data_IF_363984376728
#
_entry.id   IF_363984376728
#
_cell.length_a   1.000
_cell.length_b   1.000
_cell.length_c   1.000
_cell.angle_alpha   90.00
_cell.angle_beta   90.00
_cell.angle_gamma   90.00
#
_symmetry.space_group_name_H-M   'P 1'
#
loop_
_entity.id
_entity.type
_entity.pdbx_description
1 polymer ?
#
# COMPACT_ATOMS: atom_id res chain seq x y z
N UNK A 1 -2.84 -5.01 -7.48
CA UNK A 1 -1.68 -5.72 -7.43
C UNK A 1 -0.14 -5.20 -7.00
N UNK A 2 -0.03 -3.96 -7.99
CA UNK A 2 1.06 -3.12 -8.00
C UNK A 2 1.43 -3.08 -6.28
N UNK A 3 0.37 -2.58 -5.05
CA UNK A 3 1.05 -2.59 -3.65
C UNK A 3 1.41 -4.10 -3.33
N UNK A 4 0.83 -5.15 -3.73
CA UNK A 4 1.75 -6.77 -3.40
C UNK A 4 2.82 -6.99 -3.79
N UNK A 5 3.07 -6.41 -4.75
CA UNK A 5 4.56 -6.49 -5.79
C UNK A 5 5.55 -5.99 -4.61
N UNK A 6 4.97 -4.47 -4.04
CA UNK A 6 6.23 -3.71 -3.55
C UNK A 6 5.97 -4.43 -2.00
N UNK A 7 5.30 -4.98 -1.20
CA UNK A 7 4.84 -5.54 -0.62
C UNK A 7 5.87 -6.80 -0.32
N UNK A 8 5.95 -7.95 -1.02
CA UNK A 8 6.62 -8.45 -1.00
C UNK A 8 8.20 -8.46 -1.20
N UNK A 9 8.65 -7.57 -1.38
CA UNK A 9 10.03 -6.79 -1.69
C UNK A 9 10.54 -6.27 -0.24
N UNK A 10 9.76 -5.05 0.46
CA UNK A 10 9.65 -4.96 1.79
C UNK A 10 10.18 -5.55 2.59
N UNK A 11 11.53 -5.05 3.31
CA UNK A 11 12.25 -5.45 4.81
C UNK A 11 11.00 -5.99 5.90
N UNK A 12 11.88 -6.55 6.82
CA UNK A 12 11.06 -7.33 7.91
C UNK A 12 11.46 -7.85 9.15
N UNK A 13 12.51 -7.07 9.00
CA UNK A 13 13.83 -7.08 9.78
C UNK A 13 13.28 -6.39 11.50
N UNK A 14 13.17 -5.53 11.21
CA UNK A 14 12.43 -5.17 12.65
C UNK A 14 10.99 -4.63 12.93
N UNK A 15 10.53 -4.58 14.07
CA UNK A 15 9.42 -4.21 14.78
C UNK A 15 8.88 -3.31 13.77
N UNK A 16 9.31 -2.37 13.38
CA UNK A 16 8.36 -1.67 13.15
C UNK A 16 8.48 -1.78 11.46
N UNK A 17 9.36 -2.48 10.85
CA UNK A 17 8.54 -2.95 9.76
C UNK A 17 7.63 -3.84 9.29
N UNK A 18 7.37 -4.93 10.52
CA UNK A 18 6.39 -5.83 10.27
C UNK A 18 5.34 -5.16 10.79
N UNK A 19 4.94 -3.69 11.52
CA UNK A 19 4.01 -3.19 12.37
C UNK A 19 3.35 -2.44 10.53
N UNK A 20 4.66 -2.02 9.91
CA UNK A 20 3.80 -1.22 8.65
C UNK A 20 3.30 -2.40 7.67
N UNK A 21 3.96 -3.64 7.76
CA UNK A 21 3.31 -4.63 7.08
C UNK A 21 1.96 -5.25 7.39
N UNK A 22 2.20 -5.34 8.64
CA UNK A 22 0.29 -5.45 9.04
C UNK A 22 -0.66 -4.32 8.77
N UNK A 23 -0.44 -3.64 9.02
CA UNK A 23 -1.32 -1.73 8.20
C UNK A 23 -1.58 -2.13 7.10
N UNK A 24 -0.43 -2.91 6.36
CA UNK A 24 -0.79 -2.41 4.82
C UNK A 24 -1.30 -3.81 4.17
N UNK A 25 -1.03 -5.20 5.11
CA UNK A 25 -1.89 -6.34 4.50
C UNK A 25 -3.27 -5.85 5.09
N UNK A 26 -3.32 -5.97 6.27
CA UNK A 26 -5.21 -5.78 6.61
C UNK A 26 -5.95 -4.64 5.52
N UNK A 27 -5.32 -3.36 5.12
CA UNK A 27 -5.58 -2.95 3.68
C UNK A 27 -6.15 -3.63 2.82
N UNK A 28 -4.89 -3.97 2.32
CA UNK A 28 -4.93 -5.33 1.06
C UNK A 28 -6.40 -6.31 1.39
N UNK A 29 -6.47 -6.72 2.38
CA UNK A 29 -7.73 -7.89 2.69
C UNK A 29 -8.23 -7.15 2.61
N UNK A 30 -9.06 -6.21 3.21
CA UNK A 30 -10.13 -5.51 3.04
C UNK A 30 -10.66 -4.66 1.49
N UNK A 31 -9.59 -4.36 0.70
CA UNK A 31 -10.04 -3.94 -0.40
C UNK A 31 -9.72 -5.27 -1.16
N UNK A 32 -9.45 -6.49 -0.78
CA UNK A 32 -9.69 -7.53 -1.71
C UNK A 32 -11.02 -8.45 -1.44
N UNK A 33 -12.09 -8.12 -0.10
CA UNK A 33 -12.67 -8.82 0.42
C UNK A 33 -14.13 -8.81 -0.90
N UNK A 34 -14.39 -7.84 -0.88
CA UNK A 34 -15.62 -7.81 -1.88
C UNK A 34 -15.32 -8.26 -3.20
N UNK A 35 -14.22 -8.77 -3.61
CA UNK A 35 -13.69 -9.31 -5.03
C UNK A 35 -13.79 -11.17 -4.77
N UNK A 36 -12.74 -11.04 -3.74
CA UNK A 36 -12.23 -12.83 -2.91
C UNK A 36 -12.69 -13.09 -1.40
N UNK A 37 -14.26 -13.02 -1.27
CA UNK A 37 -14.09 -12.83 0.08
C UNK A 37 -13.80 -13.96 0.85
N UNK A 38 -14.18 -15.38 0.78
CA UNK A 38 -13.45 -16.39 0.96
C UNK A 38 -12.21 -16.47 2.07
N UNK A 39 -11.31 -16.33 1.09
CA UNK A 39 -9.96 -16.07 0.93
C UNK A 39 -9.86 -14.78 2.11
N UNK A 40 -10.12 -13.80 1.68
CA UNK A 40 -10.05 -12.49 2.20
C UNK A 40 -10.54 -13.05 3.99
N UNK A 41 -11.52 -13.77 3.80
CA UNK A 41 -11.93 -14.16 5.46
C UNK A 41 -10.92 -14.57 6.53
N UNK A 42 -10.34 -15.33 5.54
CA UNK A 42 -9.51 -16.47 6.23
C UNK A 42 -8.04 -15.97 6.33
N UNK A 43 -7.71 -14.66 5.61
CA UNK A 43 -6.35 -14.07 5.83
C UNK A 43 -6.71 -12.73 7.13
N UNK A 44 -7.71 -12.53 6.92
CA UNK A 44 -8.51 -11.59 8.30
C UNK A 44 -8.38 -11.91 9.05
N UNK A 45 -8.32 -13.49 9.66
CA UNK A 45 -8.72 -14.04 10.86
C UNK A 45 -7.39 -14.19 10.84
N UNK A 46 -6.07 -14.85 10.50
CA UNK A 46 -4.71 -15.04 10.30
C UNK A 46 -3.92 -13.63 10.67
N UNK A 47 -4.66 -12.34 10.36
CA UNK A 47 -3.93 -11.13 11.33
C UNK A 47 -4.02 -10.37 12.27
N UNK A 48 -5.02 -11.53 12.87
CA UNK A 48 -5.17 -11.60 14.16
C UNK A 48 -6.87 -10.73 14.59
N UNK A 49 -7.61 -10.79 13.73
CA UNK A 49 -8.87 -9.53 13.69
C UNK A 49 -9.97 -10.84 13.13
N UNK A 50 -11.31 -10.17 13.48
CA UNK A 50 -12.36 -10.83 13.39
C UNK A 50 -13.30 -10.13 12.81
N UNK A 51 -14.26 -10.84 12.25
CA UNK A 51 -15.36 -10.15 11.46
C UNK A 51 -15.51 -9.21 10.70
N UNK A 52 -14.58 -9.71 9.23
CA UNK A 52 -14.44 -8.49 8.17
C UNK A 52 -15.50 -7.97 7.38
N UNK A 53 -16.82 -8.59 7.67
CA UNK A 53 -18.22 -8.36 7.34
C UNK A 53 -18.37 -6.66 7.48
N UNK A 54 -18.04 -6.84 8.92
CA UNK A 54 -18.31 -5.27 9.53
C UNK A 54 -16.98 -4.59 9.48
N UNK A 55 -15.72 -5.03 8.75
CA UNK A 55 -14.73 -4.15 9.05
C UNK A 55 -14.58 -2.90 7.97
N UNK A 56 -14.53 -1.53 8.98
CA UNK A 56 -14.18 -0.55 8.07
C UNK A 56 -13.25 -0.26 7.33
N UNK A 57 -13.90 0.14 5.98
CA UNK A 57 -13.33 0.64 4.44
C UNK A 57 -12.21 1.55 4.86
N UNK A 58 -11.11 0.86 3.92
CA UNK A 58 -9.51 1.14 4.32
C UNK A 58 -9.96 2.72 3.82
N UNK A 59 -8.77 3.68 4.66
CA UNK A 59 -9.02 5.46 4.88
C UNK A 59 -7.43 5.77 4.44
N UNK A 60 -7.45 6.86 3.74
CA UNK A 60 -6.17 7.53 3.62
C UNK A 60 -5.57 8.69 4.59
N UNK A 61 -4.12 8.53 5.67
CA UNK A 61 -3.71 9.50 6.12
C UNK A 61 -2.68 10.36 5.08
N UNK A 62 -3.67 11.76 4.84
CA UNK A 62 -2.29 12.78 4.48
C UNK A 62 -1.71 12.94 4.62
N UNK A 63 -1.00 12.20 5.67
CA UNK A 63 0.51 12.79 6.40
C UNK A 63 1.08 11.66 5.68
N UNK A 64 0.84 10.39 5.57
CA UNK A 64 1.25 9.10 4.99
C UNK A 64 1.15 9.47 3.32
N UNK A 65 0.55 10.97 3.06
CA UNK A 65 0.75 10.81 1.03
C UNK A 65 1.61 12.00 0.84
N UNK A 66 2.55 12.90 1.85
CA UNK A 66 3.42 14.12 1.69
C UNK A 66 4.69 13.15 1.21
N UNK A 67 4.49 13.74 -0.09
CA UNK A 67 6.04 13.63 -0.93
C UNK A 67 6.79 14.52 -0.93
N UNK A 68 8.20 14.34 -0.11
CA UNK A 68 9.17 14.92 0.22
C UNK A 68 9.94 15.32 -1.01
N UNK A 69 9.73 14.34 -2.51
CA UNK A 69 10.67 14.68 -3.26
C UNK A 69 9.44 14.52 -5.03
N UNK A 70 9.44 15.87 -5.47
CA UNK A 70 8.94 15.59 -7.32
C UNK A 70 9.39 15.05 -8.14
N UNK A 71 8.81 14.10 -8.63
CA UNK A 71 9.62 13.66 -9.83
C UNK A 71 9.10 15.08 -11.49
N UNK A 72 9.83 15.48 -11.91
CA UNK A 72 9.88 16.48 -12.72
C UNK A 72 10.12 16.04 -14.10
N UNK A 73 9.02 15.87 -15.19
CA UNK A 73 9.32 16.00 -16.55
C UNK A 73 9.69 16.79 -17.45
N UNK A 74 11.22 16.63 -17.78
CA UNK A 74 11.99 17.56 -18.51
C UNK A 74 11.66 17.23 -20.10
N UNK A 75 11.07 18.58 -20.71
CA UNK A 75 10.98 18.22 -22.43
C UNK A 75 11.17 19.44 -23.30
N UNK A 76 11.65 19.24 -24.34
CA UNK A 76 12.30 20.39 -25.54
C UNK A 76 11.73 19.82 -26.99
N UNK A 77 11.22 21.00 -27.16
CA UNK A 77 9.99 20.74 -27.90
C UNK A 77 9.74 19.75 -28.27
N UNK A 78 8.87 19.61 -27.02
CA UNK A 78 7.87 18.61 -27.26
C UNK A 78 8.24 17.44 -26.95
N UNK A 79 9.76 17.10 -27.42
CA UNK A 79 10.40 15.34 -26.81
C UNK A 79 10.87 15.44 -25.47
N UNK A 80 10.71 14.20 -24.94
CA UNK A 80 11.41 13.76 -23.44
C UNK A 80 12.91 13.87 -23.68
N UNK A 81 13.72 14.83 -22.86
CA UNK A 81 15.16 15.09 -22.53
C UNK A 81 15.36 14.68 -21.15
N UNK A 82 14.50 14.52 -19.95
CA UNK A 82 15.35 14.02 -18.72
C UNK A 82 14.02 13.64 -17.68
N UNK A 83 14.47 13.25 -16.80
CA UNK A 83 13.52 13.19 -15.20
C UNK A 83 14.02 13.61 -14.29
N UNK A 84 13.72 14.58 -13.52
CA UNK A 84 14.62 14.68 -12.72
C UNK A 84 13.64 14.66 -11.07
N UNK A 85 14.04 14.35 -10.36
CA UNK A 85 13.55 14.75 -8.94
C UNK A 85 14.16 15.70 -8.11
N UNK A 86 13.16 16.32 -7.83
CA UNK A 86 13.37 17.68 -6.81
C UNK A 86 12.80 18.26 -5.40
N UNK A 87 13.31 18.30 -4.59
CA UNK A 87 12.45 18.51 -3.43
C UNK A 87 11.73 20.11 -3.69
#
# INVERSE_FOLDING_TARGET
MELMNKLAKAPQESAQDRAILDEALKAVVTMLYPITPHISYELWTALGESDIDNAAWPTFDEKALVEDEKTIVVQVNGKLRAKLTVA
#
